data_IF_403235317084
#
_entry.id   IF_403235317084
#
_cell.length_a   1.000
_cell.length_b   1.000
_cell.length_c   1.000
_cell.angle_alpha   90.00
_cell.angle_beta   90.00
_cell.angle_gamma   90.00
#
_symmetry.space_group_name_H-M   'P 1'
#
loop_
_entity.id
_entity.type
_entity.pdbx_description
1 polymer ?
#
# COMPACT_ATOMS: atom_id res chain seq x y z
N UNK A 1 31.37 37.97 -92.96
CA UNK A 1 31.46 36.14 -92.33
C UNK A 1 31.63 37.00 -90.85
N UNK A 2 31.01 36.73 -90.07
CA UNK A 2 31.46 36.79 -88.63
C UNK A 2 30.53 35.51 -88.04
N UNK A 3 31.65 34.60 -86.70
CA UNK A 3 31.75 33.84 -85.98
C UNK A 3 30.83 34.08 -84.57
N UNK A 4 29.31 33.32 -84.46
CA UNK A 4 29.31 33.57 -83.10
C UNK A 4 29.71 32.38 -82.48
N UNK A 5 30.65 32.49 -81.11
CA UNK A 5 30.82 31.80 -80.20
C UNK A 5 29.89 31.41 -78.90
N UNK A 6 29.27 30.04 -78.69
CA UNK A 6 28.71 29.64 -78.22
C UNK A 6 29.38 29.81 -77.00
N UNK A 7 29.17 30.21 -75.40
CA UNK A 7 29.36 30.23 -73.86
C UNK A 7 28.80 28.67 -73.60
N UNK A 8 29.19 28.54 -73.09
CA UNK A 8 29.45 27.17 -72.14
C UNK A 8 28.19 27.26 -71.18
N UNK A 9 27.09 26.78 -70.56
CA UNK A 9 26.16 27.01 -69.23
C UNK A 9 26.52 25.75 -68.07
N UNK A 10 28.06 25.39 -68.22
CA UNK A 10 27.76 23.95 -68.02
C UNK A 10 28.62 24.00 -66.54
N UNK A 11 28.54 25.21 -65.46
CA UNK A 11 29.40 25.26 -64.07
C UNK A 11 28.31 26.03 -62.78
N UNK A 12 27.24 25.59 -63.13
CA UNK A 12 26.39 25.88 -61.56
C UNK A 12 25.05 24.86 -61.27
N UNK A 13 25.41 23.67 -62.17
CA UNK A 13 24.59 22.25 -61.56
C UNK A 13 24.99 21.39 -61.01
N UNK A 14 26.36 21.68 -60.18
CA UNK A 14 27.43 21.22 -59.65
C UNK A 14 27.45 21.11 -57.92
N UNK A 15 26.97 22.57 -57.87
CA UNK A 15 26.91 23.29 -56.40
C UNK A 15 26.01 22.71 -55.57
N UNK A 16 25.01 22.53 -55.68
CA UNK A 16 23.57 22.37 -55.14
C UNK A 16 23.28 21.07 -54.24
N UNK A 17 24.14 19.94 -55.03
CA UNK A 17 23.93 18.72 -54.76
C UNK A 17 23.95 18.33 -53.57
N UNK A 18 25.16 18.76 -53.19
CA UNK A 18 26.37 18.11 -52.29
C UNK A 18 26.00 18.15 -50.83
N UNK A 19 25.18 19.52 -50.25
CA UNK A 19 24.56 20.15 -49.25
C UNK A 19 23.54 19.13 -48.62
N UNK A 20 22.62 19.17 -49.42
CA UNK A 20 21.31 18.51 -48.74
C UNK A 20 21.07 16.97 -48.42
N UNK A 21 21.87 16.41 -48.46
CA UNK A 21 21.01 14.57 -48.14
C UNK A 21 21.82 14.14 -47.10
N UNK A 22 22.63 14.68 -46.62
CA UNK A 22 23.49 13.88 -44.79
C UNK A 22 22.63 14.39 -43.80
N UNK A 23 21.78 15.57 -43.56
CA UNK A 23 21.11 16.19 -42.50
C UNK A 23 20.16 15.84 -42.21
N UNK A 24 19.26 15.68 -42.88
CA UNK A 24 18.09 14.62 -42.75
C UNK A 24 17.81 13.87 -42.46
N UNK A 25 19.27 12.89 -43.19
CA UNK A 25 18.68 11.19 -42.41
C UNK A 25 19.95 11.31 -41.22
N UNK A 26 20.24 12.43 -41.05
CA UNK A 26 21.15 12.51 -39.61
C UNK A 26 19.91 12.98 -38.31
N UNK A 27 19.32 13.52 -38.75
CA UNK A 27 18.23 13.75 -37.91
C UNK A 27 17.19 12.99 -37.31
N UNK A 28 16.90 12.36 -38.30
CA UNK A 28 15.53 10.92 -38.38
C UNK A 28 16.26 9.99 -37.48
N UNK A 29 17.92 9.42 -37.99
CA UNK A 29 18.11 8.51 -36.68
C UNK A 29 19.01 8.96 -35.53
N UNK A 30 18.77 10.30 -34.92
CA UNK A 30 18.71 11.24 -33.90
C UNK A 30 17.50 11.02 -33.19
N UNK A 31 16.69 11.24 -33.33
CA UNK A 31 15.01 11.45 -33.48
C UNK A 31 14.27 9.45 -33.24
N UNK A 32 14.87 9.29 -34.06
CA UNK A 32 14.66 7.79 -34.15
C UNK A 32 15.26 6.91 -32.67
N UNK A 33 16.58 7.25 -32.54
CA UNK A 33 17.50 6.78 -31.49
C UNK A 33 16.70 7.40 -29.95
N UNK A 34 16.04 8.41 -30.18
CA UNK A 34 15.72 9.29 -29.01
C UNK A 34 14.53 8.67 -27.97
N UNK A 35 13.88 8.59 -29.63
CA UNK A 35 12.51 7.43 -29.25
C UNK A 35 12.60 6.09 -28.59
N UNK A 36 14.00 5.28 -29.06
CA UNK A 36 13.95 4.15 -28.89
C UNK A 36 14.24 4.35 -27.16
N UNK A 37 14.93 5.04 -27.35
CA UNK A 37 15.74 5.38 -25.76
C UNK A 37 14.24 5.66 -24.36
N UNK A 38 14.04 6.60 -24.92
CA UNK A 38 12.17 6.71 -24.27
C UNK A 38 11.90 5.44 -23.57
N UNK A 39 11.74 4.80 -24.92
CA UNK A 39 10.17 3.58 -24.59
C UNK A 39 11.34 2.56 -23.83
N UNK A 40 12.70 2.41 -24.52
CA UNK A 40 13.17 1.22 -23.58
C UNK A 40 13.57 2.09 -22.07
N UNK A 41 13.52 3.08 -21.69
CA UNK A 41 13.68 3.41 -20.21
C UNK A 41 12.90 4.05 -19.29
N UNK A 42 11.39 3.08 -19.95
CA UNK A 42 10.18 3.06 -19.01
C UNK A 42 10.22 1.78 -18.51
N UNK A 43 10.92 2.10 -17.10
CA UNK A 43 10.39 1.10 -15.41
C UNK A 43 9.08 0.73 -15.73
N UNK A 44 8.55 -0.34 -15.33
CA UNK A 44 7.46 -0.68 -15.11
C UNK A 44 6.92 -0.47 -14.09
N UNK A 45 5.88 0.54 -14.23
CA UNK A 45 4.85 0.95 -12.81
C UNK A 45 4.88 0.40 -11.92
N UNK A 46 5.05 -0.17 -10.63
CA UNK A 46 4.66 -1.13 -9.79
C UNK A 46 3.10 -0.94 -9.70
N UNK A 47 2.39 -1.31 -9.54
CA UNK A 47 0.87 -1.76 -9.41
C UNK A 47 0.29 -1.93 -8.02
N UNK A 48 0.83 -2.93 -6.92
CA UNK A 48 0.28 -2.52 -5.92
C UNK A 48 1.37 -3.19 -4.76
N UNK A 49 1.95 -2.24 -3.82
CA UNK A 49 0.39 -1.63 -3.27
C UNK A 49 0.29 -0.37 -3.70
N UNK A 50 -1.28 0.21 -3.33
CA UNK A 50 -1.80 1.80 -3.92
C UNK A 50 -2.09 2.36 -3.02
N UNK A 51 -1.92 1.88 -1.61
CA UNK A 51 -1.52 2.56 -0.32
C UNK A 51 -1.19 1.76 0.80
N UNK A 52 -0.46 2.76 1.61
CA UNK A 52 0.65 2.46 3.22
C UNK A 52 -0.42 2.51 4.41
N UNK A 53 -0.58 2.08 4.83
CA UNK A 53 -0.47 1.92 6.38
C UNK A 53 0.23 1.44 7.69
N UNK A 54 0.95 2.94 7.81
CA UNK A 54 1.43 2.23 9.55
C UNK A 54 0.76 1.88 10.62
N UNK A 55 0.80 0.43 11.02
CA UNK A 55 0.00 0.05 11.90
C UNK A 55 1.07 -0.03 13.36
N UNK A 56 0.32 0.33 14.66
CA UNK A 56 0.45 -0.34 15.59
C UNK A 56 -1.28 -0.74 16.26
N UNK A 57 -0.17 -1.75 17.08
CA UNK A 57 -1.56 -2.73 17.72
C UNK A 57 -1.33 -2.77 19.19
N UNK A 58 -2.40 -3.01 20.04
CA UNK A 58 -2.81 -3.36 21.43
C UNK A 58 -3.60 -4.66 21.64
N UNK A 59 -2.72 -5.29 22.28
CA UNK A 59 -3.52 -6.73 23.10
C UNK A 59 -4.29 -6.33 23.86
N UNK A 60 -5.32 -6.45 24.28
CA UNK A 60 -6.27 -6.43 25.07
C UNK A 60 -6.69 -7.62 26.01
N UNK A 61 -6.45 -7.84 27.40
CA UNK A 61 -6.25 -8.37 28.10
C UNK A 61 -7.70 -8.87 29.03
N UNK A 62 -8.27 -9.28 29.62
CA UNK A 62 -9.03 -9.57 30.41
C UNK A 62 -8.48 -9.54 32.15
N UNK A 63 -9.66 -9.49 33.06
CA UNK A 63 -8.28 -9.71 34.46
C UNK A 63 -7.66 -11.64 34.82
N UNK A 64 -8.15 -12.13 34.03
CA UNK A 64 -7.91 -13.68 33.85
C UNK A 64 -6.75 -13.83 32.74
N UNK A 65 -6.27 -12.75 32.50
CA UNK A 65 -4.99 -12.88 31.57
C UNK A 65 -5.55 -12.95 29.94
N UNK A 66 -6.65 -13.65 29.68
CA UNK A 66 -7.36 -14.42 28.59
C UNK A 66 -7.49 -12.88 27.53
N UNK A 67 -7.24 -13.03 26.15
CA UNK A 67 -6.98 -12.21 25.24
C UNK A 67 -8.59 -11.82 24.80
N UNK A 68 -9.24 -10.69 24.69
CA UNK A 68 -10.59 -10.26 24.85
C UNK A 68 -10.85 -9.51 23.00
N UNK A 69 -9.36 -8.87 22.78
CA UNK A 69 -9.70 -7.92 21.78
C UNK A 69 -8.23 -7.59 20.62
N UNK A 70 -7.74 -7.53 19.52
CA UNK A 70 -6.75 -6.63 20.00
C UNK A 70 -7.74 -5.22 18.79
N UNK A 71 -6.48 -4.36 19.39
CA UNK A 71 -6.48 -2.84 18.84
C UNK A 71 -5.85 -2.60 18.51
N UNK A 72 -6.22 -1.91 17.28
CA UNK A 72 -5.33 -1.08 15.32
C UNK A 72 -5.57 0.57 15.80
N UNK A 73 -4.25 1.08 15.46
CA UNK A 73 -3.92 2.59 15.35
C UNK A 73 -3.64 2.40 13.42
N UNK A 74 -4.16 2.86 12.78
CA UNK A 74 -3.74 2.55 11.36
C UNK A 74 -3.42 4.57 11.14
N UNK A 75 -2.27 4.51 10.74
CA UNK A 75 -1.56 5.95 10.39
C UNK A 75 -1.64 5.62 8.87
N UNK A 76 -2.50 6.26 7.82
CA UNK A 76 -2.72 6.06 6.70
C UNK A 76 -1.70 7.27 6.20
N UNK A 77 -1.50 6.72 4.58
CA UNK A 77 -0.17 7.56 3.97
C UNK A 77 -0.57 9.11 3.50
N UNK A 78 0.07 10.02 3.33
CA UNK A 78 -0.17 11.15 2.89
C UNK A 78 -1.04 11.05 1.10
N UNK A 79 -0.83 10.28 0.76
CA UNK A 79 -1.78 10.44 -1.06
C UNK A 79 -3.10 9.86 -0.24
N UNK A 80 -3.50 8.59 0.40
CA UNK A 80 -4.60 8.53 0.79
C UNK A 80 -5.36 9.26 1.83
N UNK A 81 -4.72 10.26 2.69
CA UNK A 81 -5.38 11.03 3.25
C UNK A 81 -5.68 12.18 2.62
N UNK A 82 -5.13 12.62 1.53
CA UNK A 82 -5.46 13.84 0.61
C UNK A 82 -6.45 13.49 0.12
N UNK A 83 -6.92 12.33 -0.08
CA UNK A 83 -8.05 12.03 -0.77
C UNK A 83 -9.10 11.79 0.00
N UNK A 84 -8.84 11.18 1.01
CA UNK A 84 -10.10 10.73 1.87
C UNK A 84 -10.42 11.90 2.37
N UNK A 85 -9.52 13.01 2.71
CA UNK A 85 -9.94 14.13 3.08
C UNK A 85 -10.55 15.43 2.29
N UNK A 86 -10.61 14.90 0.70
CA UNK A 86 -10.53 15.73 -0.25
C UNK A 86 -12.57 16.22 0.31
N UNK A 87 -12.51 17.42 -0.32
CA UNK A 87 -13.76 18.19 -0.04
C UNK A 87 -14.49 18.51 1.53
N UNK A 88 -13.38 18.23 2.61
CA UNK A 88 -13.40 17.99 4.37
C UNK A 88 -13.79 19.61 4.13
N UNK A 89 -14.16 20.34 4.32
CA UNK A 89 -14.11 22.12 4.53
C UNK A 89 -13.88 22.08 5.97
N UNK A 90 -13.07 22.06 6.38
CA UNK A 90 -12.12 22.48 8.10
C UNK A 90 -12.76 24.10 9.08
N UNK A 91 -13.50 24.28 7.88
CA UNK A 91 -13.63 25.92 8.27
C UNK A 91 -15.41 25.95 8.71
N UNK A 92 -15.83 25.00 7.89
CA UNK A 92 -17.47 25.23 8.10
C UNK A 92 -18.09 23.98 9.02
N UNK A 93 -17.21 22.21 8.89
CA UNK A 93 -18.15 21.46 9.21
C UNK A 93 -16.44 21.07 10.96
N UNK A 94 -17.64 20.36 11.82
CA UNK A 94 -16.58 19.63 12.36
C UNK A 94 -15.78 18.54 12.28
N UNK A 95 -14.34 18.85 11.74
CA UNK A 95 -13.42 17.88 11.19
C UNK A 95 -13.69 17.07 12.00
N UNK A 96 -13.74 16.85 13.11
CA UNK A 96 -13.66 15.03 13.78
C UNK A 96 -15.09 14.74 13.49
N UNK A 97 -16.26 15.20 13.42
CA UNK A 97 -17.63 14.84 12.74
C UNK A 97 -17.41 14.49 11.12
N UNK A 98 -16.77 14.97 10.71
CA UNK A 98 -16.48 13.86 9.32
C UNK A 98 -15.64 13.03 9.40
N UNK A 99 -15.28 12.93 9.65
CA UNK A 99 -13.60 12.27 10.16
C UNK A 99 -14.30 10.61 10.77
N UNK A 100 -14.66 11.37 11.78
CA UNK A 100 -15.67 10.01 12.80
C UNK A 100 -16.48 9.50 11.33
N UNK A 101 -17.78 10.05 10.52
CA UNK A 101 -18.50 9.59 9.95
C UNK A 101 -17.78 8.36 8.70
N UNK A 102 -16.61 9.30 8.26
CA UNK A 102 -15.85 8.42 7.09
C UNK A 102 -15.39 7.06 7.82
N UNK A 103 -14.03 7.16 9.11
CA UNK A 103 -14.07 6.00 9.89
C UNK A 103 -15.37 5.14 10.31
N UNK A 104 -16.72 5.57 10.40
CA UNK A 104 -17.92 4.24 10.82
C UNK A 104 -18.00 3.81 9.16
N UNK A 105 -17.84 4.01 7.94
CA UNK A 105 -17.96 4.09 6.61
C UNK A 105 -16.89 2.87 6.40
N UNK A 106 -15.88 3.56 6.46
CA UNK A 106 -14.72 2.21 6.44
C UNK A 106 -14.71 0.76 7.05
N UNK A 107 -15.44 1.25 8.61
CA UNK A 107 -15.19 0.28 9.34
C UNK A 107 -16.83 -0.86 9.17
N UNK A 108 -17.95 -0.48 8.55
CA UNK A 108 -18.82 -0.76 8.06
C UNK A 108 -18.43 -1.86 6.51
N UNK A 109 -17.72 -1.28 5.91
CA UNK A 109 -16.95 -1.73 4.21
C UNK A 109 -16.32 -3.01 5.48
N UNK A 110 -15.56 -2.72 5.97
CA UNK A 110 -14.55 -3.33 6.54
C UNK A 110 -14.66 -5.18 7.36
N UNK A 111 -15.72 -4.80 7.87
CA UNK A 111 -16.74 -5.80 8.63
C UNK A 111 -16.97 -6.86 7.66
N UNK A 112 -17.25 -7.53 6.15
CA UNK A 112 -16.82 -8.48 5.36
C UNK A 112 -15.74 -8.97 5.22
N UNK A 113 -14.47 -8.40 5.68
CA UNK A 113 -13.42 -8.99 5.84
C UNK A 113 -12.58 -8.88 6.76
N UNK A 114 -13.42 -9.01 8.18
CA UNK A 114 -13.17 -9.62 9.38
C UNK A 114 -12.34 -8.25 9.71
N UNK A 115 -12.56 -6.97 9.93
CA UNK A 115 -11.30 -5.65 9.81
C UNK A 115 -9.85 -5.88 9.27
N UNK A 116 -9.95 -7.12 8.36
CA UNK A 116 -8.34 -7.07 7.90
C UNK A 116 -7.65 -7.72 8.97
N UNK A 117 -8.03 -8.67 10.02
CA UNK A 117 -7.64 -9.22 11.19
C UNK A 117 -7.92 -10.76 11.56
N UNK A 118 -6.61 -11.23 11.19
CA UNK A 118 -6.84 -12.91 11.83
C UNK A 118 -6.54 -13.51 12.80
N UNK A 119 -7.02 -14.14 13.61
CA UNK A 119 -6.32 -14.33 14.92
C UNK A 119 -6.32 -16.28 14.88
N UNK A 120 -5.47 -16.56 15.41
CA UNK A 120 -5.41 -17.66 15.52
C UNK A 120 -5.03 -18.36 16.99
N UNK A 121 -5.97 -19.17 17.77
CA UNK A 121 -5.39 -20.07 18.98
C UNK A 121 -5.15 -21.25 18.22
N UNK A 122 -3.77 -21.92 19.11
CA UNK A 122 -3.44 -23.20 19.17
C UNK A 122 -3.79 -23.64 16.93
N UNK A 123 -3.22 -22.34 16.10
CA UNK A 123 -3.93 -22.95 14.76
C UNK A 123 -5.51 -22.70 14.12
N UNK A 124 -6.13 -22.72 14.96
CA UNK A 124 -7.66 -22.68 14.67
C UNK A 124 -7.95 -21.09 14.58
N UNK A 125 -8.59 -20.69 13.19
CA UNK A 125 -9.01 -19.43 13.58
C UNK A 125 -10.03 -18.61 14.60
N UNK A 126 -9.97 -17.72 15.23
CA UNK A 126 -10.91 -17.34 16.31
C UNK A 126 -12.25 -16.37 15.63
N UNK A 127 -13.27 -16.19 16.19
CA UNK A 127 -14.31 -15.58 15.69
C UNK A 127 -14.08 -14.13 16.05
N UNK A 128 -14.54 -13.00 15.46
CA UNK A 128 -14.27 -12.08 15.57
C UNK A 128 -16.00 -11.19 16.10
N UNK A 129 -15.91 -10.32 16.75
CA UNK A 129 -17.08 -9.89 16.93
C UNK A 129 -17.20 -8.21 15.87
N UNK A 130 -18.16 -7.21 16.33
CA UNK A 130 -18.26 -6.35 16.09
C UNK A 130 -17.58 -5.07 16.26
N UNK A 131 -16.69 -4.51 16.01
CA UNK A 131 -16.17 -2.76 15.94
C UNK A 131 -17.16 -2.25 16.56
N UNK A 132 -17.41 -1.75 17.59
CA UNK A 132 -17.82 -0.58 18.43
C UNK A 132 -17.21 0.51 18.81
N UNK A 133 -16.27 0.45 18.95
CA UNK A 133 -15.07 1.69 19.70
C UNK A 133 -14.18 1.75 18.34
N UNK A 134 -14.48 3.05 18.36
CA UNK A 134 -13.30 3.21 17.10
C UNK A 134 -13.28 5.20 17.16
N UNK A 135 -12.02 5.90 17.02
CA UNK A 135 -12.03 7.17 16.83
C UNK A 135 -11.04 7.48 15.43
N UNK A 136 -11.55 8.86 14.85
CA UNK A 136 -10.39 9.34 13.69
C UNK A 136 -10.42 10.64 13.71
N UNK A 137 -8.71 10.81 13.29
CA UNK A 137 -8.85 12.16 13.40
C UNK A 137 -7.26 12.45 12.58
N UNK A 138 -7.04 13.46 11.95
CA UNK A 138 -5.48 14.72 11.61
C UNK A 138 -4.70 14.24 12.71
N UNK A 139 -3.94 12.92 12.64
CA UNK A 139 -2.13 13.60 13.39
C UNK A 139 -1.12 13.52 12.25
N UNK A 140 -0.37 14.65 12.83
CA UNK A 140 0.85 15.15 12.07
C UNK A 140 0.10 15.17 10.49
N UNK A 141 -0.65 15.33 9.91
CA UNK A 141 -1.52 16.13 8.54
C UNK A 141 -1.75 14.45 8.17
N UNK A 142 -1.73 13.28 9.02
CA UNK A 142 -2.39 11.76 8.07
C UNK A 142 -3.01 11.46 8.78
N UNK A 143 -4.18 11.19 8.53
CA UNK A 143 -5.17 10.31 8.60
C UNK A 143 -4.66 9.24 9.44
N UNK A 144 -5.65 9.25 10.68
CA UNK A 144 -5.40 8.04 11.74
C UNK A 144 -6.55 7.76 12.22
N UNK A 145 -6.48 6.50 12.02
CA UNK A 145 -7.50 5.83 12.87
C UNK A 145 -7.76 4.63 13.95
N UNK A 146 -7.88 4.77 15.18
CA UNK A 146 -7.89 3.64 15.79
C UNK A 146 -9.57 3.20 16.17
N UNK A 147 -9.26 1.64 16.02
CA UNK A 147 -10.65 0.77 16.67
C UNK A 147 -10.17 -0.37 17.37
N UNK A 148 -11.20 -1.14 18.02
CA UNK A 148 -11.14 -2.31 18.39
C UNK A 148 -11.42 -3.21 18.34
N UNK A 149 -10.84 -4.49 17.71
CA UNK A 149 -11.84 -5.60 17.00
C UNK A 149 -11.58 -6.85 18.38
N UNK A 150 -12.85 -7.17 18.67
CA UNK A 150 -13.28 -8.00 20.03
C UNK A 150 -13.13 -8.67 19.36
N UNK A 151 -12.83 -10.25 20.32
CA UNK A 151 -13.33 -11.72 19.71
C UNK A 151 -14.50 -12.44 20.46
N UNK A 152 -15.26 -13.03 19.64
CA UNK A 152 -16.58 -13.18 20.76
C UNK A 152 -16.44 -14.08 21.72
N UNK A 153 -15.15 -15.19 21.76
CA UNK A 153 -14.49 -15.95 22.47
C UNK A 153 -13.33 -15.32 23.24
N UNK A 154 -13.15 -15.28 24.37
CA UNK A 154 -11.83 -14.79 24.77
C UNK A 154 -11.14 -15.94 24.59
N UNK A 155 -9.57 -15.37 23.99
CA UNK A 155 -8.64 -16.48 24.02
C UNK A 155 -7.80 -16.81 24.83
N UNK A 156 -7.66 -17.89 25.48
CA UNK A 156 -6.33 -18.42 26.56
C UNK A 156 -5.13 -18.66 26.39
N UNK A 157 -4.21 -17.77 26.16
CA UNK A 157 -2.61 -18.67 25.96
C UNK A 157 -1.92 -19.78 26.59
N UNK A 158 -2.81 -19.83 27.37
CA UNK A 158 -2.74 -21.26 28.48
C UNK A 158 -2.58 -22.44 27.15
N UNK A 159 -3.91 -22.29 26.54
CA UNK A 159 -4.93 -23.30 24.95
C UNK A 159 -4.06 -23.69 24.01
N UNK A 160 -2.88 -22.89 23.44
CA UNK A 160 -2.04 -22.72 22.36
C UNK A 160 -1.97 -21.61 22.48
N UNK A 161 -0.87 -21.42 21.16
CA UNK A 161 -0.16 -20.17 20.95
C UNK A 161 -1.27 -19.00 20.18
N UNK A 162 -1.23 -17.96 20.49
CA UNK A 162 -1.79 -17.07 20.13
C UNK A 162 -1.25 -15.81 18.86
N UNK A 163 -1.75 -16.35 17.54
CA UNK A 163 -1.25 -15.56 16.86
C UNK A 163 -2.11 -14.82 15.80
N UNK A 164 -1.79 -13.58 15.80
CA UNK A 164 -2.34 -12.73 14.83
C UNK A 164 -1.66 -11.97 13.74
N UNK A 165 -2.73 -11.79 12.90
CA UNK A 165 -2.15 -11.04 11.49
C UNK A 165 -3.21 -9.91 10.73
N UNK A 166 -2.75 -8.82 10.50
CA UNK A 166 -3.43 -7.68 10.33
C UNK A 166 -3.08 -6.93 8.39
N UNK A 167 -4.30 -7.58 7.80
CA UNK A 167 -3.43 -7.52 6.56
C UNK A 167 -4.72 -7.27 5.64
N UNK A 168 -4.96 -6.79 4.09
CA UNK A 168 -5.39 -6.72 3.36
C UNK A 168 -5.57 -7.58 2.36
N UNK A 169 -6.37 -8.39 2.48
CA UNK A 169 -6.27 -9.47 1.79
C UNK A 169 -6.04 -9.48 0.32
N UNK A 170 -6.59 -8.21 -0.52
CA UNK A 170 -6.12 -8.17 -1.71
C UNK A 170 -4.45 -7.69 -2.26
N UNK A 171 -4.12 -7.16 -0.84
CA UNK A 171 -2.79 -6.51 -0.94
C UNK A 171 -3.20 -5.38 -2.24
N UNK A 172 -4.27 -4.90 -1.84
CA UNK A 172 -4.47 -3.48 -2.13
C UNK A 172 -3.54 -2.17 -1.21
N UNK A 173 -3.74 -2.47 0.06
CA UNK A 173 -3.12 -1.56 1.28
C UNK A 173 -2.35 -2.48 1.76
N UNK A 174 -1.12 -2.44 1.73
CA UNK A 174 0.39 -2.91 2.34
C UNK A 174 0.26 -2.36 4.18
N UNK A 175 -0.08 -3.24 4.63
CA UNK A 175 -0.42 -3.00 6.55
C UNK A 175 0.92 -3.69 7.00
N UNK A 176 1.48 -2.52 7.41
CA UNK A 176 3.15 -2.92 8.55
C UNK A 176 3.05 -2.66 9.88
N UNK A 177 3.96 -3.15 10.72
CA UNK A 177 3.69 -2.72 12.25
C UNK A 177 5.16 -1.29 11.62
N UNK A 178 5.17 -0.67 12.73
CA UNK A 178 6.14 0.72 12.23
C UNK A 178 7.40 -0.10 13.17
N UNK A 179 8.51 0.28 12.37
CA UNK A 179 9.92 -0.92 12.85
C UNK A 179 10.27 -0.66 14.43
N UNK A 180 9.88 0.90 15.07
CA UNK A 180 10.30 1.54 16.38
C UNK A 180 9.02 0.58 17.48
N UNK A 181 7.91 0.32 17.21
CA UNK A 181 6.90 0.04 17.64
C UNK A 181 7.08 -1.42 18.56
N UNK A 182 6.45 -1.99 19.63
CA UNK A 182 6.24 -2.80 20.05
C UNK A 182 5.14 -3.05 20.43
N UNK A 183 4.67 -4.58 20.70
CA UNK A 183 3.75 -4.63 20.61
C UNK A 183 2.86 -4.50 22.27
N UNK A 184 2.09 -3.71 22.17
CA UNK A 184 1.08 -3.20 23.37
C UNK A 184 0.43 -3.99 24.46
N UNK A 185 0.41 -4.47 25.34
CA UNK A 185 -0.42 -4.71 26.23
C UNK A 185 -1.62 -4.39 26.92
N UNK A 186 -3.00 -4.23 27.42
CA UNK A 186 -3.69 -3.23 28.03
C UNK A 186 -4.45 -4.44 28.64
N UNK A 187 -4.86 -4.12 30.41
CA UNK A 187 -5.57 -5.28 31.25
C UNK A 187 -4.65 -6.27 31.71
N UNK A 188 -3.37 -6.67 31.44
CA UNK A 188 -2.50 -7.44 31.78
C UNK A 188 -1.68 -6.85 32.94
N UNK A 189 -1.11 -7.49 34.03
CA UNK A 189 -0.01 -6.56 35.02
C UNK A 189 1.09 -6.84 34.11
N UNK A 190 1.59 -5.79 34.31
CA UNK A 190 3.04 -5.54 33.20
C UNK A 190 4.39 -6.15 33.15
N UNK A 191 4.60 -6.53 31.95
CA UNK A 191 5.63 -7.90 31.64
C UNK A 191 5.44 -9.31 31.67
N UNK A 192 4.16 -9.71 31.86
CA UNK A 192 3.43 -10.57 31.66
C UNK A 192 2.94 -11.42 30.41
N UNK A 193 2.86 -10.36 29.29
CA UNK A 193 2.92 -11.19 27.99
C UNK A 193 4.30 -10.36 27.31
N UNK A 194 4.50 -11.10 26.10
CA UNK A 194 5.18 -10.25 24.90
C UNK A 194 4.72 -10.54 23.67
N UNK A 195 4.78 -10.01 22.85
CA UNK A 195 4.54 -9.67 21.29
C UNK A 195 5.56 -9.84 20.52
N UNK A 196 5.67 -10.73 20.03
CA UNK A 196 7.15 -11.10 18.82
C UNK A 196 6.52 -10.73 17.16
N UNK A 197 6.77 -9.26 16.78
CA UNK A 197 6.37 -9.37 15.20
C UNK A 197 7.25 -10.05 14.45
N UNK A 198 7.02 -11.34 13.63
CA UNK A 198 7.67 -11.78 12.56
C UNK A 198 7.21 -11.12 10.98
N UNK A 199 7.93 -10.88 10.35
CA UNK A 199 8.19 -10.32 9.35
C UNK A 199 7.23 -11.18 7.78
N UNK A 200 6.91 -10.78 6.95
CA UNK A 200 6.70 -11.69 5.82
C UNK A 200 7.76 -11.99 5.52
N UNK A 201 7.81 -13.37 4.60
CA UNK A 201 8.58 -14.18 3.11
C UNK A 201 7.88 -14.07 2.49
N UNK A 202 7.82 -13.27 1.60
CA UNK A 202 7.09 -13.41 0.49
C UNK A 202 8.21 -14.59 -0.67
N UNK A 203 7.71 -15.55 -1.15
CA UNK A 203 8.43 -16.10 -2.43
C UNK A 203 8.63 -15.10 -4.18
N UNK A 204 9.89 -14.91 -4.67
CA UNK A 204 9.78 -14.03 -5.68
C UNK A 204 8.76 -14.20 -6.89
N UNK A 205 7.55 -15.53 -6.84
CA UNK A 205 6.44 -15.59 -7.58
C UNK A 205 5.52 -14.55 -7.28
N UNK A 206 5.42 -14.57 -5.86
CA UNK A 206 4.44 -13.70 -5.61
C UNK A 206 4.48 -12.06 -5.25
N UNK A 207 6.11 -11.70 -5.49
CA UNK A 207 6.83 -10.23 -5.43
C UNK A 207 6.49 -10.57 -6.98
N UNK A 208 6.67 -10.71 -8.13
CA UNK A 208 6.44 -10.66 -9.30
C UNK A 208 4.64 -10.38 -9.82
N UNK A 209 3.96 -11.46 -9.27
CA UNK A 209 2.72 -11.43 -9.29
C UNK A 209 1.76 -9.81 -8.72
N UNK A 210 2.37 -9.37 -7.51
CA UNK A 210 1.87 -8.37 -6.73
C UNK A 210 2.17 -6.95 -7.70
N UNK A 211 3.65 -7.36 -8.46
CA UNK A 211 4.09 -6.30 -9.47
C UNK A 211 3.37 -6.42 -10.60
N UNK A 212 2.69 -7.78 -11.39
CA UNK A 212 2.13 -7.18 -12.33
C UNK A 212 0.65 -7.38 -12.51
N UNK A 213 -0.01 -7.37 -11.09
CA UNK A 213 -1.13 -6.79 -10.92
C UNK A 213 -1.84 -5.93 -11.32
N UNK A 214 -2.69 -5.21 -12.44
CA UNK A 214 -3.13 -3.46 -12.50
C UNK A 214 -4.48 -3.53 -11.58
N UNK A 215 -4.57 -2.56 -11.87
CA UNK A 215 -5.99 -1.52 -10.69
C UNK A 215 -6.99 -2.20 -10.96
N UNK A 216 -7.25 -3.15 -12.29
CA UNK A 216 -8.67 -3.31 -12.20
C UNK A 216 -8.64 -5.17 -12.27
N UNK A 217 -7.67 -5.28 -12.08
CA UNK A 217 -7.41 -7.11 -11.53
C UNK A 217 -8.46 -7.27 -10.65
N UNK A 218 -8.90 -9.04 -11.00
CA UNK A 218 -10.03 -9.36 -9.81
C UNK A 218 -8.97 -10.02 -8.66
N UNK A 219 -9.72 -9.23 -7.68
CA UNK A 219 -7.85 -9.79 -6.37
C UNK A 219 -8.11 -10.70 -6.23
N UNK A 220 -7.25 -11.69 -6.08
CA UNK A 220 -6.67 -12.45 -5.58
C UNK A 220 -6.47 -12.54 -3.79
N UNK A 221 -7.94 -12.97 -2.90
CA UNK A 221 -7.83 -12.91 -1.88
C UNK A 221 -7.02 -13.35 -0.92
N UNK A 222 -5.88 -14.22 -1.89
CA UNK A 222 -4.82 -15.01 -0.60
C UNK A 222 -3.58 -13.99 -0.54
N UNK A 223 -3.64 -13.17 -1.79
CA UNK A 223 -1.80 -12.33 -1.81
C UNK A 223 -2.00 -11.38 -0.48
N UNK A 224 -2.74 -11.17 -0.16
CA UNK A 224 -2.21 -9.95 1.03
C UNK A 224 -1.32 -10.74 2.36
N UNK A 225 -2.30 -12.16 2.18
CA UNK A 225 -1.71 -13.15 3.52
C UNK A 225 -0.29 -13.47 3.35
N UNK A 226 0.33 -13.18 1.94
CA UNK A 226 2.11 -14.18 1.80
C UNK A 226 2.38 -12.45 1.89
N UNK A 227 2.34 -11.14 2.11
CA UNK A 227 2.62 -10.36 2.53
C UNK A 227 2.58 -9.75 4.04
N UNK A 228 1.61 -10.18 5.05
CA UNK A 228 1.10 -9.82 5.93
C UNK A 228 2.35 -10.29 7.35
N UNK A 229 2.90 -9.50 7.97
CA UNK A 229 3.33 -9.65 9.46
C UNK A 229 2.57 -10.42 10.34
N UNK A 230 2.84 -11.41 10.80
CA UNK A 230 2.74 -12.36 12.35
C UNK A 230 3.33 -11.51 13.60
N UNK A 231 2.36 -11.71 13.95
CA UNK A 231 2.63 -11.22 15.67
C UNK A 231 2.07 -12.80 16.57
N UNK A 232 3.16 -13.15 17.31
CA UNK A 232 3.09 -14.49 17.99
C UNK A 232 3.03 -13.70 19.71
N UNK A 233 1.88 -13.84 20.10
CA UNK A 233 1.61 -13.72 22.07
C UNK A 233 2.19 -14.77 22.29
N UNK A 234 3.12 -14.60 23.44
CA UNK A 234 3.78 -15.30 24.65
C UNK A 234 3.15 -14.93 26.29
N UNK A 235 2.48 -15.39 26.75
CA UNK A 235 1.79 -14.73 27.88
C UNK A 235 2.98 -16.00 29.42
N UNK A 236 3.32 -15.53 30.65
CA UNK A 236 3.75 -16.17 31.73
C UNK A 236 2.80 -16.76 32.53
#
# INVERSE_FOLDING_TARGET
MIRKGTCDDALIDGFWRMYFIPTFGRLTTVVFALVVYITASSSPARAHPHSWIDLRSTVVLDDAGRVTAIEQQWFFDPLYTVFATDGVNAATDSQTAVLTALAKTNLENLRAHDYFTEVRVGGLRAALGTVSEFESELREGRLWMRFVVPLREPADPSRGKIVFAIFDPTYYAEILHLREDVIAFRGAPAGSCHGEIVPPNPTTEAILLARAMDRDATPDTSLGKVFAERVKITCR
#
